data_IF_129912630969
#
_entry.id   IF_129912630969
#
_cell.length_a   1.000
_cell.length_b   1.000
_cell.length_c   1.000
_cell.angle_alpha   90.00
_cell.angle_beta   90.00
_cell.angle_gamma   90.00
#
_symmetry.space_group_name_H-M   'P 1'
#
loop_
_entity.id
_entity.type
_entity.pdbx_description
1 polymer ?
#
# COMPACT_ATOMS: atom_id res chain seq x y z
N UNK A 1 -8.34 -4.82 -1.27
CA UNK A 1 -9.10 -6.21 -0.56
C UNK A 1 -8.24 -7.12 -0.71
N UNK A 2 -7.22 -7.39 -1.27
CA UNK A 2 -6.27 -9.16 -0.95
C UNK A 2 -6.42 -9.21 0.74
N UNK A 3 -6.30 -8.28 1.45
CA UNK A 3 -5.92 -7.89 3.40
C UNK A 3 -7.32 -8.12 3.49
N UNK A 4 -8.34 -7.65 2.68
CA UNK A 4 -9.74 -7.81 3.13
C UNK A 4 -10.12 -9.04 3.40
N UNK A 5 -10.15 -10.05 1.86
CA UNK A 5 -10.01 -11.10 1.60
C UNK A 5 -9.61 -12.08 2.96
N UNK A 6 -7.93 -12.16 2.91
CA UNK A 6 -7.84 -12.72 4.01
C UNK A 6 -8.02 -12.52 5.52
N UNK A 7 -8.25 -11.39 5.54
CA UNK A 7 -8.77 -11.47 7.05
C UNK A 7 -10.22 -12.17 7.36
N UNK A 8 -11.02 -11.69 6.41
CA UNK A 8 -12.43 -12.46 6.45
C UNK A 8 -12.31 -13.87 6.08
N UNK A 9 -11.46 -14.79 5.75
CA UNK A 9 -11.11 -15.97 5.80
C UNK A 9 -10.43 -16.64 7.01
N UNK A 10 -9.61 -15.48 7.98
CA UNK A 10 -9.45 -15.98 9.14
C UNK A 10 -10.28 -15.54 10.35
N UNK A 11 -11.70 -15.27 9.81
CA UNK A 11 -12.65 -15.17 10.70
C UNK A 11 -13.04 -13.59 11.20
N UNK A 12 -11.96 -12.56 11.04
CA UNK A 12 -12.19 -11.56 11.54
C UNK A 12 -13.81 -10.12 10.96
N UNK A 13 -13.89 -9.92 11.65
CA UNK A 13 -14.64 -8.83 11.12
C UNK A 13 -13.93 -7.68 11.07
N UNK A 14 -14.31 -7.54 8.97
CA UNK A 14 -13.38 -6.17 9.04
C UNK A 14 -14.21 -4.88 8.22
N UNK A 15 -13.38 -3.78 8.49
CA UNK A 15 -14.09 -2.41 8.56
C UNK A 15 -13.11 -2.15 7.58
N UNK A 16 -12.98 -1.48 6.42
CA UNK A 16 -12.36 -0.43 5.34
C UNK A 16 -13.18 0.74 4.99
N UNK A 17 -12.06 1.59 5.40
CA UNK A 17 -12.54 3.11 5.36
C UNK A 17 -12.35 3.47 3.67
N UNK A 18 -12.96 4.14 2.86
CA UNK A 18 -12.78 4.60 1.66
C UNK A 18 -13.37 6.22 1.87
N UNK A 19 -12.41 6.70 0.52
CA UNK A 19 -12.40 7.94 0.14
C UNK A 19 -13.87 8.26 -0.58
N UNK A 20 -14.49 9.54 -0.42
CA UNK A 20 -15.78 9.64 -0.47
C UNK A 20 -15.82 10.30 -2.24
N UNK A 21 -16.07 9.75 -3.11
CA UNK A 21 -16.01 10.13 -4.55
C UNK A 21 -17.35 10.12 -5.23
N UNK A 22 -17.57 10.77 -6.14
CA UNK A 22 -18.54 10.52 -6.99
C UNK A 22 -18.93 10.01 -8.13
N UNK A 23 -17.80 9.07 -8.50
CA UNK A 23 -18.32 7.67 -8.99
C UNK A 23 -17.56 6.58 -7.92
N UNK A 24 -17.82 5.45 -8.57
CA UNK A 24 -17.79 4.39 -7.91
C UNK A 24 -16.29 4.12 -7.60
N UNK A 25 -15.85 3.40 -6.70
CA UNK A 25 -14.13 3.26 -6.00
C UNK A 25 -13.96 2.31 -4.98
N UNK A 26 -15.18 1.40 -5.36
CA UNK A 26 -15.46 0.06 -4.78
C UNK A 26 -15.06 -1.44 -5.59
N UNK A 27 -15.00 -1.34 -6.79
CA UNK A 27 -15.05 -1.99 -7.71
C UNK A 27 -13.70 -3.41 -7.25
N UNK A 28 -12.74 -3.15 -6.35
CA UNK A 28 -11.71 -4.14 -5.76
C UNK A 28 -12.38 -4.95 -4.57
N UNK A 29 -13.17 -4.31 -4.15
CA UNK A 29 -13.98 -5.09 -2.50
C UNK A 29 -15.44 -5.67 -3.11
N UNK A 30 -16.43 -4.72 -4.04
CA UNK A 30 -17.90 -5.28 -4.66
C UNK A 30 -17.94 -6.61 -4.34
N UNK A 31 -17.02 -7.48 -4.61
CA UNK A 31 -17.38 -8.92 -4.85
C UNK A 31 -17.27 -9.73 -3.46
N UNK A 32 -16.81 -8.80 -2.38
CA UNK A 32 -16.90 -9.19 -0.55
C UNK A 32 -17.68 -8.11 0.26
N UNK A 33 -18.69 -7.59 -0.51
CA UNK A 33 -19.78 -6.43 -0.13
C UNK A 33 -20.72 -7.16 0.24
N UNK A 34 -21.28 -7.14 1.81
CA UNK A 34 -22.40 -7.39 2.27
C UNK A 34 -23.37 -6.62 2.40
N UNK A 35 -24.36 -6.81 1.94
CA UNK A 35 -25.69 -5.71 2.54
C UNK A 35 -26.05 -5.98 4.11
N UNK A 36 -25.89 -4.40 4.88
CA UNK A 36 -25.73 -4.08 6.40
C UNK A 36 -27.66 -4.61 6.55
N UNK A 37 -28.41 -5.04 5.66
CA UNK A 37 -29.16 -5.58 6.15
C UNK A 37 -29.83 -6.78 6.32
N UNK A 38 -29.12 -7.55 5.84
CA UNK A 38 -29.21 -8.70 5.33
C UNK A 38 -28.25 -9.85 6.08
N UNK A 39 -28.68 -9.64 7.73
CA UNK A 39 -27.80 -10.66 8.40
C UNK A 39 -27.15 -10.03 9.42
N UNK A 40 -25.50 -10.97 9.40
CA UNK A 40 -24.58 -10.15 10.03
C UNK A 40 -23.48 -10.47 9.49
N UNK A 41 -22.90 -9.02 8.89
CA UNK A 41 -22.05 -9.15 7.60
C UNK A 41 -20.75 -8.69 8.52
N UNK A 42 -19.65 -9.32 7.89
CA UNK A 42 -18.27 -9.40 8.43
C UNK A 42 -18.03 -8.20 7.68
N UNK A 43 -18.09 -7.80 7.10
CA UNK A 43 -17.10 -6.51 6.10
C UNK A 43 -17.94 -4.81 6.16
N UNK A 44 -17.48 -4.29 6.38
CA UNK A 44 -18.05 -3.23 6.81
C UNK A 44 -17.26 -1.67 6.08
N UNK A 45 -17.96 -1.19 5.38
CA UNK A 45 -17.35 0.41 4.58
C UNK A 45 -17.95 1.66 5.17
N UNK A 46 -16.92 2.24 5.83
CA UNK A 46 -16.85 3.82 6.59
C UNK A 46 -16.57 4.37 5.31
N UNK A 47 -16.82 5.39 5.51
CA UNK A 47 -16.67 7.26 4.57
C UNK A 47 -15.62 7.53 5.49
N UNK A 48 -14.30 7.72 4.60
CA UNK A 48 -13.43 8.72 5.61
C UNK A 48 -11.85 8.98 4.56
N UNK A 49 -11.39 9.88 6.08
CA UNK A 49 -10.38 10.26 4.92
C UNK A 49 -9.39 10.55 5.87
N UNK A 50 -7.57 10.58 5.32
CA UNK A 50 -6.74 10.10 6.37
C UNK A 50 -6.78 12.28 6.24
N UNK A 51 -7.21 12.58 6.33
CA UNK A 51 -6.90 14.09 6.57
C UNK A 51 -7.75 15.06 7.20
N UNK A 52 -9.04 13.61 7.75
CA UNK A 52 -10.36 14.32 8.45
C UNK A 52 -10.14 13.71 9.78
N UNK A 53 -9.46 14.04 10.85
CA UNK A 53 -9.01 13.61 12.21
C UNK A 53 -10.06 13.34 12.97
N UNK A 54 -11.65 14.09 12.86
CA UNK A 54 -12.63 13.98 13.70
C UNK A 54 -13.12 12.80 13.04
N UNK A 55 -13.32 12.53 11.69
CA UNK A 55 -14.09 11.50 11.03
C UNK A 55 -13.29 10.06 11.58
N UNK A 56 -12.15 9.99 11.70
CA UNK A 56 -11.20 8.72 12.28
C UNK A 56 -11.43 8.61 13.60
N UNK A 57 -11.30 9.68 14.19
CA UNK A 57 -11.33 9.39 15.83
C UNK A 57 -13.15 8.76 15.82
N UNK A 58 -14.08 9.37 15.27
CA UNK A 58 -15.81 8.85 15.29
C UNK A 58 -15.28 7.09 14.43
N UNK A 59 -14.54 6.78 13.60
CA UNK A 59 -14.81 5.50 13.05
C UNK A 59 -14.13 4.63 13.86
N UNK A 60 -12.99 4.79 14.59
CA UNK A 60 -12.13 4.00 15.65
C UNK A 60 -12.84 4.18 17.05
N UNK A 61 -13.67 5.26 16.83
CA UNK A 61 -14.56 5.33 18.73
C UNK A 61 -15.49 3.82 18.57
N UNK A 62 -16.43 3.94 17.38
CA UNK A 62 -17.31 3.07 16.87
C UNK A 62 -16.74 1.85 17.14
N UNK A 63 -15.55 1.62 16.38
CA UNK A 63 -15.13 0.02 15.95
C UNK A 63 -14.21 -0.81 16.81
N UNK A 64 -13.55 0.23 17.50
CA UNK A 64 -12.95 -0.33 18.76
C UNK A 64 -12.04 -1.40 18.29
N UNK A 65 -11.31 -1.03 17.09
CA UNK A 65 -10.49 -2.39 16.31
C UNK A 65 -9.01 -3.15 17.36
N UNK A 66 -8.84 -4.32 17.19
CA UNK A 66 -8.20 -4.82 17.51
C UNK A 66 -6.41 -4.58 16.96
N UNK A 67 -6.55 -4.58 15.42
CA UNK A 67 -5.80 -4.20 14.89
C UNK A 67 -6.11 -3.58 13.64
N UNK A 68 -5.43 -2.27 13.26
CA UNK A 68 -5.47 -1.29 12.34
C UNK A 68 -4.30 -1.33 11.30
N UNK A 69 -4.84 -1.59 10.25
CA UNK A 69 -3.57 -1.57 9.20
C UNK A 69 -3.62 -0.28 7.94
N UNK A 70 -2.75 0.85 8.02
CA UNK A 70 -2.74 2.04 7.17
C UNK A 70 -2.09 1.64 6.19
N UNK A 71 -3.02 1.13 4.90
CA UNK A 71 -2.52 1.03 3.75
C UNK A 71 -3.18 2.39 2.76
N UNK A 72 -3.39 3.22 3.58
CA UNK A 72 -3.57 4.25 2.74
C UNK A 72 -3.11 6.04 2.70
N UNK A 73 -2.90 5.70 1.35
CA UNK A 73 -1.70 7.19 0.77
C UNK A 73 -2.63 7.54 -0.68
N UNK A 74 -1.38 8.67 -0.45
CA UNK A 74 -1.36 9.42 -1.99
C UNK A 74 -0.04 8.50 -2.79
N UNK A 75 -0.16 7.08 -3.25
CA UNK A 75 1.06 6.46 -3.48
C UNK A 75 1.47 6.68 -4.93
N UNK A 76 1.33 7.70 -6.11
CA UNK A 76 1.84 7.75 -7.30
C UNK A 76 3.02 8.86 -7.08
N UNK A 77 4.34 8.51 -7.14
CA UNK A 77 5.31 8.96 -6.99
C UNK A 77 5.55 10.77 -7.78
N UNK A 78 5.12 10.03 -9.17
CA UNK A 78 5.38 11.38 -9.69
C UNK A 78 4.17 12.39 -9.80
N UNK A 79 2.97 11.96 -9.58
CA UNK A 79 1.97 13.14 -8.61
C UNK A 79 2.29 13.60 -7.42
N UNK A 80 2.89 13.23 -6.91
CA UNK A 80 3.76 13.94 -5.48
C UNK A 80 4.42 14.84 -5.91
N UNK A 81 5.09 15.64 -7.24
CA UNK A 81 5.64 16.37 -7.47
C UNK A 81 4.78 17.93 -7.46
N UNK A 82 3.67 17.46 -8.20
CA UNK A 82 2.49 18.13 -8.48
C UNK A 82 1.55 18.83 -7.47
N UNK A 83 1.60 17.37 -6.64
CA UNK A 83 0.92 17.79 -4.83
C UNK A 83 1.60 17.59 -3.99
N UNK A 84 2.13 17.94 -3.40
CA UNK A 84 3.48 17.81 -2.59
C UNK A 84 2.40 18.07 -1.27
N UNK A 85 2.01 19.37 -0.78
CA UNK A 85 0.96 19.64 0.27
C UNK A 85 0.14 18.44 0.67
N UNK A 86 -0.63 18.04 -0.66
CA UNK A 86 -1.75 16.91 -0.53
C UNK A 86 -1.03 15.47 0.00
N UNK A 87 0.29 15.91 -0.47
CA UNK A 87 0.73 14.07 -0.10
C UNK A 87 1.11 14.21 1.13
N UNK A 88 1.62 15.30 1.56
CA UNK A 88 2.39 15.32 2.94
C UNK A 88 0.93 14.96 3.99
N UNK A 89 0.15 15.88 3.73
CA UNK A 89 -1.16 15.63 4.56
C UNK A 89 -1.59 14.63 4.95
N UNK A 90 -1.77 13.89 3.98
CA UNK A 90 -2.38 12.60 3.30
C UNK A 90 -1.34 11.39 4.04
N UNK A 91 -0.01 11.23 3.68
CA UNK A 91 0.60 10.27 4.03
C UNK A 91 1.52 10.54 5.11
N UNK A 92 1.78 11.07 5.33
CA UNK A 92 2.63 11.75 6.78
C UNK A 92 1.85 12.39 8.04
N UNK A 93 0.69 13.45 7.81
CA UNK A 93 0.23 13.72 8.97
C UNK A 93 -1.09 12.84 9.17
N UNK A 94 -1.78 12.47 8.25
CA UNK A 94 -2.79 11.02 8.21
C UNK A 94 -2.24 9.79 9.03
N UNK A 95 -0.90 9.39 9.14
CA UNK A 95 -1.11 8.91 10.01
C UNK A 95 -0.54 8.76 11.55
N UNK A 96 0.26 10.01 11.60
CA UNK A 96 -0.27 10.76 12.58
C UNK A 96 -1.42 11.17 13.70
N UNK A 97 -2.82 10.85 12.63
CA UNK A 97 -3.98 11.27 12.90
C UNK A 97 -4.89 9.57 13.33
N UNK A 98 -3.85 9.08 12.78
CA UNK A 98 -4.47 7.55 13.30
C UNK A 98 -3.79 7.23 14.63
N UNK A 99 -2.63 7.74 14.51
CA UNK A 99 -1.88 7.29 15.78
C UNK A 99 -2.21 8.04 17.54
N UNK A 100 -3.09 9.47 16.60
CA UNK A 100 -3.03 10.52 17.79
C UNK A 100 -4.64 10.04 18.16
N UNK A 101 -5.09 8.67 17.12
CA UNK A 101 -6.83 8.78 17.47
C UNK A 101 -6.88 7.57 18.47
N UNK A 102 -5.96 6.88 18.08
CA UNK A 102 -5.91 5.68 19.23
C UNK A 102 -5.34 5.56 20.26
N UNK A 103 -4.28 7.03 20.33
CA UNK A 103 -4.01 7.48 21.85
C UNK A 103 -4.92 7.79 22.45
N UNK A 104 -5.93 9.33 22.10
CA UNK A 104 -7.07 9.96 22.64
C UNK A 104 -7.96 8.60 22.88
N UNK A 105 -8.02 7.73 22.31
CA UNK A 105 -9.16 7.27 23.01
C UNK A 105 -9.02 6.24 24.03
N UNK A 106 -7.58 6.02 24.39
CA UNK A 106 -6.91 4.93 25.07
C UNK A 106 -7.11 3.27 24.29
N UNK A 107 -6.70 3.20 23.54
CA UNK A 107 -6.96 2.06 22.81
C UNK A 107 -5.35 1.33 22.40
N UNK A 108 -4.02 1.93 22.65
CA UNK A 108 -2.67 2.15 22.78
C UNK A 108 -2.33 0.81 23.30
N UNK A 109 -2.59 0.33 24.49
CA UNK A 109 -2.84 -1.02 24.43
C UNK A 109 -3.30 -2.48 24.14
N UNK A 110 -4.41 -1.59 23.43
CA UNK A 110 -5.46 -3.24 23.14
C UNK A 110 -5.01 -2.90 21.50
N UNK A 111 -5.10 -2.03 20.47
CA UNK A 111 -4.68 -2.25 19.32
C UNK A 111 -3.22 -1.89 18.54
N UNK A 112 -3.04 -3.07 17.65
CA UNK A 112 -2.04 -3.03 17.09
C UNK A 112 -1.76 -2.59 15.75
N UNK A 113 -1.16 -1.74 15.31
CA UNK A 113 -0.82 -0.50 14.34
C UNK A 113 -0.31 -1.52 13.23
N UNK A 114 -0.49 -1.29 11.67
CA UNK A 114 0.80 -1.73 11.16
C UNK A 114 0.86 -0.43 10.10
N UNK A 115 2.05 0.12 9.94
CA UNK A 115 2.42 1.50 8.60
C UNK A 115 2.57 0.95 7.72
N UNK A 116 1.89 0.96 6.53
CA UNK A 116 2.69 0.47 4.92
C UNK A 116 3.74 1.21 4.89
N UNK A 117 5.06 1.29 5.03
CA UNK A 117 5.86 2.13 4.24
C UNK A 117 6.26 1.52 3.09
N UNK A 118 7.78 1.60 2.48
CA UNK A 118 7.87 1.82 1.27
C UNK A 118 9.28 1.83 0.95
N UNK A 119 9.61 0.57 0.05
CA UNK A 119 11.46 0.80 -0.10
C UNK A 119 11.57 2.27 -1.21
N UNK A 120 11.04 3.19 -1.06
CA UNK A 120 10.95 4.42 -1.88
C UNK A 120 11.64 5.60 -0.43
N UNK A 121 11.82 4.81 0.46
CA UNK A 121 12.40 5.73 1.88
C UNK A 121 14.19 5.54 1.57
N UNK A 122 14.71 4.53 0.61
CA UNK A 122 15.61 3.83 0.54
C UNK A 122 16.42 5.52 -0.87
N UNK A 123 15.33 5.23 -1.57
CA UNK A 123 15.96 6.41 -2.53
C UNK A 123 17.22 6.57 -3.51
N UNK A 124 18.50 7.07 -3.08
CA UNK A 124 19.60 7.29 -3.21
C UNK A 124 20.28 6.27 -2.62
N UNK A 125 20.00 5.05 -2.81
CA UNK A 125 20.51 3.70 -2.09
C UNK A 125 22.09 3.96 -1.58
N UNK A 126 21.73 3.59 -0.26
CA UNK A 126 23.08 3.79 0.75
C UNK A 126 24.17 2.38 1.08
N UNK A 127 23.19 1.32 0.42
CA UNK A 127 23.52 -0.07 0.85
C UNK A 127 22.96 -1.15 0.09
N UNK A 128 24.00 -1.74 -0.69
CA UNK A 128 22.95 -3.05 -1.32
C UNK A 128 23.75 -4.38 -0.65
N UNK A 129 22.71 -5.63 -0.30
CA UNK A 129 21.17 -5.07 -0.48
C UNK A 129 20.80 -4.52 0.71
N UNK A 130 19.46 -3.95 0.46
CA UNK A 130 19.00 -2.87 1.33
C UNK A 130 18.43 -4.06 2.47
N UNK A 131 18.41 -3.36 3.48
CA UNK A 131 18.10 -3.89 4.82
C UNK A 131 17.04 -3.13 5.86
N UNK A 132 16.84 -3.62 7.15
CA UNK A 132 16.08 -2.93 8.23
C UNK A 132 16.75 -1.90 8.38
N UNK A 133 18.26 -1.38 8.54
CA UNK A 133 18.82 -0.98 9.16
C UNK A 133 19.34 0.39 8.15
N UNK A 134 19.83 0.48 6.64
CA UNK A 134 19.90 0.72 6.16
C UNK A 134 19.58 1.99 5.56
N UNK A 135 20.49 3.15 5.85
CA UNK A 135 19.84 4.38 6.12
C UNK A 135 19.25 5.20 5.06
N UNK A 136 18.16 5.50 5.17
CA UNK A 136 17.33 6.48 4.23
C UNK A 136 17.81 7.20 3.39
N UNK A 137 17.36 8.02 2.21
CA UNK A 137 17.79 8.63 1.69
C UNK A 137 16.88 8.68 0.51
N UNK A 138 15.31 9.72 0.77
CA UNK A 138 14.48 9.54 0.02
C UNK A 138 14.26 10.81 -0.45
N UNK A 139 13.94 10.38 -2.47
CA UNK A 139 14.25 11.15 -3.43
C UNK A 139 12.77 11.71 -3.93
N UNK A 140 11.67 11.88 -3.39
CA UNK A 140 10.49 12.10 -3.92
C UNK A 140 9.66 12.28 -2.65
N UNK A 141 8.50 13.83 -3.10
CA UNK A 141 7.84 14.01 -2.15
C UNK A 141 6.99 13.14 -0.92
N UNK A 142 6.54 12.25 -1.95
CA UNK A 142 5.88 11.24 -1.22
C UNK A 142 6.85 10.44 -0.67
N UNK A 143 8.17 10.29 -0.67
CA UNK A 143 9.05 9.43 -0.29
C UNK A 143 9.28 10.28 1.28
N UNK A 144 9.72 11.23 0.98
CA UNK A 144 9.82 12.35 2.14
C UNK A 144 8.45 12.19 3.43
N UNK A 145 7.25 11.87 2.80
CA UNK A 145 6.18 11.96 3.73
C UNK A 145 5.84 10.69 4.36
N UNK A 146 6.25 9.60 3.50
CA UNK A 146 6.38 8.06 4.07
C UNK A 146 8.09 8.36 5.21
N UNK A 147 8.64 8.79 5.02
CA UNK A 147 9.65 9.06 6.33
C UNK A 147 9.11 9.23 7.56
N UNK A 148 8.39 10.62 7.11
CA UNK A 148 7.80 10.90 7.98
C UNK A 148 6.52 9.91 8.76
N UNK A 149 5.87 9.31 7.94
CA UNK A 149 4.92 8.71 8.56
C UNK A 149 5.68 7.16 9.31
N UNK A 150 6.97 6.48 8.78
CA UNK A 150 7.79 5.59 9.31
C UNK A 150 8.45 6.28 10.44
N UNK A 151 8.85 7.18 10.91
CA UNK A 151 9.47 7.58 11.84
C UNK A 151 8.41 8.06 13.08
N UNK A 152 7.62 8.32 13.13
CA UNK A 152 6.49 9.02 13.72
C UNK A 152 5.94 7.54 14.46
N UNK A 153 5.92 6.30 14.05
CA UNK A 153 5.20 5.31 13.74
C UNK A 153 6.29 4.59 15.18
N UNK A 154 7.38 4.88 14.56
CA UNK A 154 8.65 4.42 15.47
C UNK A 154 7.86 5.26 17.19
N UNK A 155 8.49 5.99 16.88
CA UNK A 155 8.52 7.30 18.16
C UNK A 155 6.78 6.79 18.78
N UNK A 156 6.40 6.65 17.85
CA UNK A 156 4.73 6.19 19.12
C UNK A 156 4.84 4.96 19.75
N UNK A 157 5.54 3.90 19.23
CA UNK A 157 5.93 2.66 19.92
C UNK A 157 6.71 3.35 21.00
N UNK A 158 7.91 3.37 20.68
CA UNK A 158 8.88 3.57 21.95
C UNK A 158 8.59 4.47 22.93
N UNK A 159 7.68 6.04 22.91
CA UNK A 159 7.56 6.77 23.90
C UNK A 159 6.14 6.46 24.50
N UNK A 160 4.91 5.76 23.62
CA UNK A 160 3.57 5.13 24.39
C UNK A 160 3.68 3.91 25.03
N UNK A 161 4.78 2.79 24.58
CA UNK A 161 4.91 1.72 24.36
C UNK A 161 3.61 0.81 23.21
N UNK A 162 2.98 1.42 22.27
CA UNK A 162 2.39 1.11 21.23
C UNK A 162 2.81 -0.30 20.51
N UNK A 163 1.78 -1.21 20.25
CA UNK A 163 2.39 -2.18 19.11
C UNK A 163 2.37 -1.16 18.07
N UNK A 164 3.14 -0.56 17.34
CA UNK A 164 3.16 -0.63 16.19
C UNK A 164 4.21 -0.42 15.16
N UNK A 165 4.62 -0.95 13.99
CA UNK A 165 4.96 -1.89 13.44
C UNK A 165 5.33 -1.02 11.68
N UNK A 166 6.29 -1.30 10.63
CA UNK A 166 6.46 -0.49 10.01
C UNK A 166 6.63 -1.84 9.06
N UNK A 167 6.19 -2.25 7.52
CA UNK A 167 6.53 -3.22 7.00
C UNK A 167 7.00 -2.16 5.37
N UNK A 168 8.08 -2.18 5.50
CA UNK A 168 9.13 -1.55 4.30
C UNK A 168 8.98 -2.22 2.91
N UNK A 169 7.90 -1.92 2.46
CA UNK A 169 7.34 -2.88 0.99
C UNK A 169 7.94 -2.32 0.05
N UNK A 170 8.42 -3.52 -1.11
CA UNK A 170 8.82 -3.55 -2.25
C UNK A 170 7.61 -3.72 -3.20
N UNK A 171 7.97 -3.59 -4.24
CA UNK A 171 6.68 -3.45 -5.17
C UNK A 171 5.85 -4.44 -5.32
N UNK A 172 4.40 -4.76 -5.09
CA UNK A 172 3.99 -5.75 -5.23
C UNK A 172 2.49 -5.57 -5.76
N UNK A 173 2.35 -6.68 -6.80
CA UNK A 173 1.50 -6.88 -8.08
C UNK A 173 0.43 -7.72 -7.93
N UNK A 174 -0.38 -7.55 -8.71
CA UNK A 174 -1.48 -8.54 -9.27
C UNK A 174 -2.68 -8.24 -10.31
N UNK A 175 -3.32 -8.67 -10.74
CA UNK A 175 -4.15 -8.51 -11.88
C UNK A 175 -5.20 -7.13 -10.96
N UNK A 176 -5.14 -6.72 -9.44
CA UNK A 176 -5.92 -5.84 -9.39
C UNK A 176 -5.02 -4.87 -9.17
N UNK A 177 -3.79 -4.52 -9.44
CA UNK A 177 -3.22 -3.53 -9.71
C UNK A 177 -3.71 -2.30 -10.14
N UNK A 178 -3.38 -0.77 -10.23
CA UNK A 178 -4.12 0.26 -10.37
C UNK A 178 -3.24 0.60 -11.76
N UNK A 179 -4.35 1.10 -12.58
CA UNK A 179 -4.21 0.34 -13.72
C UNK A 179 -2.92 1.49 -14.61
N UNK A 180 -2.30 2.70 -13.92
CA UNK A 180 -1.67 3.68 -13.89
C UNK A 180 -0.54 3.43 -13.89
N UNK A 181 0.05 2.07 -12.37
CA UNK A 181 1.31 1.46 -12.14
C UNK A 181 2.19 0.75 -13.55
N UNK A 182 3.27 0.85 -13.35
CA UNK A 182 3.93 0.07 -14.78
C UNK A 182 3.87 -1.05 -15.39
N UNK A 183 3.42 -2.11 -14.10
CA UNK A 183 3.02 -3.62 -14.55
C UNK A 183 2.18 -3.34 -15.13
N UNK A 184 0.89 -2.98 -14.80
CA UNK A 184 -0.69 -3.26 -15.01
C UNK A 184 -0.14 -2.14 -16.56
N UNK A 185 -0.22 -0.87 -16.41
CA UNK A 185 0.01 -0.38 -17.72
C UNK A 185 0.47 -1.59 -18.93
N UNK A 186 1.79 -2.08 -18.71
CA UNK A 186 2.75 -3.16 -19.78
C UNK A 186 1.33 -3.89 -20.15
N UNK A 187 0.52 -4.39 -18.93
CA UNK A 187 -0.08 -5.85 -19.45
C UNK A 187 -1.47 -5.54 -20.25
N UNK A 188 -1.90 -4.39 -19.87
CA UNK A 188 -3.45 -3.57 -20.54
C UNK A 188 -2.60 -3.53 -22.04
N UNK A 189 -1.30 -2.71 -21.79
CA UNK A 189 -1.25 -2.41 -23.62
C UNK A 189 -0.43 -3.49 -24.48
N UNK A 190 0.29 -4.48 -23.34
CA UNK A 190 0.29 -5.82 -24.52
C UNK A 190 -0.81 -6.31 -24.59
N UNK A 191 -1.89 -6.37 -24.25
CA UNK A 191 -3.56 -7.39 -24.31
C UNK A 191 -4.07 -5.97 -25.39
N UNK A 192 -4.18 -5.49 -25.49
CA UNK A 192 -4.66 -4.03 -26.42
C UNK A 192 -4.28 -4.28 -27.53
N UNK A 193 -2.64 -4.37 -27.36
CA UNK A 193 -2.07 -4.48 -29.12
C UNK A 193 -2.32 -5.91 -29.73
N UNK A 194 -2.61 -6.87 -28.71
CA UNK A 194 -3.16 -8.57 -29.23
C UNK A 194 -4.23 -8.35 -29.61
N UNK A 195 -5.41 -7.30 -29.58
CA UNK A 195 -6.60 -7.19 -30.47
C UNK A 195 -6.99 -6.26 -30.93
N UNK A 196 -5.33 -5.77 -31.54
CA UNK A 196 -5.58 -4.70 -32.45
C UNK A 196 -5.90 -3.41 -32.31
N UNK A 197 -6.17 -3.24 -30.62
CA UNK A 197 -6.77 -1.83 -30.24
C UNK A 197 -5.46 -0.42 -29.97
N UNK A 198 -4.56 -0.51 -29.95
CA UNK A 198 -2.99 -0.45 -29.99
C UNK A 198 -2.23 -0.51 -30.82
N UNK A 199 -1.25 0.22 -31.28
CA UNK A 199 0.10 -0.15 -32.11
C UNK A 199 1.25 -0.14 -31.46
N UNK A 200 1.32 0.01 -30.44
CA UNK A 200 2.44 0.58 -29.49
C UNK A 200 2.41 1.00 -28.09
N UNK A 201 3.82 0.59 -27.30
CA UNK A 201 3.43 0.93 -25.76
C UNK A 201 5.02 1.98 -25.29
N UNK A 202 4.49 3.35 -25.07
CA UNK A 202 5.42 4.40 -24.36
C UNK A 202 5.65 4.00 -23.35
N UNK A 203 6.96 3.77 -22.67
CA UNK A 203 7.62 3.46 -21.18
C UNK A 203 8.78 4.68 -20.92
N UNK A 204 9.34 5.17 -20.43
CA UNK A 204 10.19 5.67 -19.68
C UNK A 204 11.55 5.04 -19.70
N UNK A 205 12.22 4.92 -18.27
CA UNK A 205 13.58 4.18 -18.32
C UNK A 205 13.02 2.32 -18.15
N UNK A 206 13.28 2.10 -19.49
CA UNK A 206 13.16 0.18 -19.17
C UNK A 206 14.22 -0.57 -18.54
N UNK A 207 15.09 -0.08 -18.10
CA UNK A 207 16.66 -0.39 -17.82
C UNK A 207 16.40 -0.45 -16.14
N UNK A 208 15.50 0.12 -15.73
CA UNK A 208 15.31 0.28 -14.14
C UNK A 208 14.79 -1.05 -13.53
N UNK A 209 15.67 -1.60 -12.17
CA UNK A 209 15.59 -2.53 -11.78
C UNK A 209 14.04 -2.09 -10.52
N UNK A 210 13.59 -3.51 -10.35
CA UNK A 210 12.10 -3.15 -9.46
C UNK A 210 12.70 -5.13 -8.94
N UNK A 211 12.25 -5.36 -7.38
CA UNK A 211 11.68 -6.40 -6.96
C UNK A 211 9.73 -6.16 -7.03
N UNK A 212 9.55 -7.42 -7.64
CA UNK A 212 8.27 -7.72 -7.83
C UNK A 212 7.68 -8.78 -7.02
N UNK A 213 7.29 -8.98 -6.10
CA UNK A 213 6.41 -9.75 -5.71
C UNK A 213 4.62 -9.77 -6.06
N UNK A 214 4.20 -10.90 -5.39
CA UNK A 214 2.82 -10.71 -5.68
C UNK A 214 1.76 -10.18 -4.32
N UNK A 215 0.77 -9.55 -4.44
CA UNK A 215 0.50 -8.90 -3.14
C UNK A 215 -0.09 -9.79 -2.20
N UNK A 216 -0.70 -11.13 -2.02
CA UNK A 216 -1.54 -12.33 -1.52
C UNK A 216 -0.17 -12.42 -0.15
N UNK A 217 1.38 -12.69 -1.01
CA UNK A 217 2.29 -12.79 0.13
C UNK A 217 2.38 -11.54 0.75
N UNK A 218 2.40 -10.30 0.62
CA UNK A 218 2.59 -9.16 0.90
C UNK A 218 1.87 -8.95 2.56
N UNK A 219 0.43 -9.25 2.03
CA UNK A 219 -0.79 -9.10 2.88
C UNK A 219 -0.49 -10.42 3.84
N UNK A 220 -0.30 -11.26 3.73
CA UNK A 220 0.36 -12.36 4.62
C UNK A 220 1.19 -11.91 5.70
N UNK A 221 1.89 -11.38 5.13
CA UNK A 221 3.23 -10.66 6.32
C UNK A 221 2.69 -9.93 6.65
N UNK A 222 2.01 -8.87 6.54
CA UNK A 222 1.44 -7.64 6.86
C UNK A 222 0.42 -8.18 8.40
N UNK A 223 -0.01 -9.03 8.15
CA UNK A 223 -0.83 -9.72 9.13
C UNK A 223 0.37 -10.58 10.16
N UNK A 224 1.20 -11.20 9.70
CA UNK A 224 1.76 -11.86 10.34
C UNK A 224 2.84 -10.90 11.33
N UNK A 225 2.91 -9.93 10.84
CA UNK A 225 3.77 -8.83 11.79
C UNK A 225 3.34 -8.80 12.92
N UNK A 226 1.60 -8.08 12.88
CA UNK A 226 1.01 -8.29 13.53
C UNK A 226 0.44 -9.26 14.78
N UNK A 227 1.00 -10.45 14.87
CA UNK A 227 0.94 -11.37 14.97
C UNK A 227 2.14 -12.09 16.61
N UNK A 228 3.32 -11.00 16.06
CA UNK A 228 4.52 -11.32 17.21
C UNK A 228 4.43 -10.81 18.22
N UNK A 229 5.12 -11.30 19.30
CA UNK A 229 5.11 -11.21 20.82
C UNK A 229 5.70 -9.29 20.98
N UNK A 230 6.27 -9.16 20.01
CA UNK A 230 6.82 -7.73 19.63
C UNK A 230 6.92 -6.64 18.46
N UNK A 231 6.97 -5.72 18.49
CA UNK A 231 6.47 -5.01 17.50
C UNK A 231 8.22 -4.68 16.71
N UNK A 232 8.40 -4.98 15.66
CA UNK A 232 8.84 -5.00 14.70
C UNK A 232 8.87 -4.48 13.11
N UNK A 233 9.93 -3.60 12.76
CA UNK A 233 9.79 -3.08 11.23
C UNK A 233 10.76 -4.50 10.82
N UNK A 234 9.90 -4.47 9.48
CA UNK A 234 10.58 -5.61 8.53
C UNK A 234 10.56 -5.13 6.48
N UNK A 235 11.29 -5.59 6.22
CA UNK A 235 11.70 -5.27 4.62
C UNK A 235 11.14 -6.50 4.45
N UNK A 236 10.31 -6.06 3.55
CA UNK A 236 9.48 -7.26 2.72
C UNK A 236 9.53 -7.10 0.82
N UNK A 237 9.98 -8.07 0.57
CA UNK A 237 11.00 -8.40 -0.71
C UNK A 237 10.80 -9.49 -1.09
N UNK A 238 11.52 -10.04 -2.18
CA UNK A 238 11.22 -11.13 -3.07
C UNK A 238 12.97 -11.60 -3.33
N UNK A 239 13.80 -10.52 -2.43
CA UNK A 239 15.32 -10.68 -3.39
C UNK A 239 15.67 -11.12 -4.53
N UNK A 240 14.78 -10.91 -5.12
CA UNK A 240 15.17 -11.32 -7.43
C UNK A 240 14.67 -9.91 -8.02
N UNK A 241 15.69 -9.40 -8.57
CA UNK A 241 15.09 -8.08 -9.17
C UNK A 241 14.83 -8.35 -10.73
N UNK A 242 14.03 -7.68 -11.56
CA UNK A 242 13.87 -7.33 -13.14
C UNK A 242 13.93 -6.42 -13.45
N UNK A 243 14.50 -5.72 -14.79
CA UNK A 243 14.14 -4.75 -15.23
C UNK A 243 12.66 -4.56 -15.97
N UNK A 244 12.40 -3.29 -16.21
CA UNK A 244 11.17 -3.33 -16.59
C UNK A 244 11.48 -3.48 -18.12
N UNK A 245 12.11 -3.85 -19.03
CA UNK A 245 12.67 -4.94 -19.98
C UNK A 245 12.11 -5.90 -19.95
N UNK A 246 12.74 -6.43 -19.15
CA UNK A 246 12.39 -8.12 -18.57
C UNK A 246 10.67 -8.37 -18.74
N UNK A 247 10.23 -7.60 -17.94
CA UNK A 247 8.83 -7.87 -17.93
C UNK A 247 8.36 -7.27 -19.04
N UNK A 248 8.36 -6.72 -20.03
CA UNK A 248 7.66 -6.46 -20.48
C UNK A 248 7.53 -7.07 -21.82
N UNK A 249 8.83 -8.34 -21.88
CA UNK A 249 9.39 -8.79 -22.68
C UNK A 249 8.63 -10.34 -22.05
N UNK A 250 8.67 -10.50 -21.10
CA UNK A 250 7.82 -11.77 -20.76
C UNK A 250 6.63 -11.70 -20.79
N UNK A 251 5.64 -10.73 -20.46
CA UNK A 251 4.38 -9.92 -20.82
C UNK A 251 4.33 -10.49 -22.35
N UNK A 252 4.93 -10.07 -23.11
CA UNK A 252 4.47 -10.28 -24.65
C UNK A 252 4.56 -11.20 -25.50
N UNK A 253 5.96 -12.60 -24.44
CA UNK A 253 5.55 -13.76 -24.72
C UNK A 253 4.40 -15.00 -24.23
N UNK A 254 4.22 -14.40 -23.35
CA UNK A 254 2.56 -15.36 -22.78
C UNK A 254 1.59 -14.69 -23.85
N UNK A 255 1.49 -14.00 -24.99
CA UNK A 255 0.41 -13.52 -25.88
C UNK A 255 1.26 -14.36 -27.57
N UNK A 256 3.20 -14.29 -27.94
CA UNK A 256 3.38 -14.84 -29.01
C UNK A 256 3.63 -13.69 -29.66
N UNK A 257 4.06 -12.09 -29.37
CA UNK A 257 3.96 -11.32 -29.40
C UNK A 257 5.31 -10.71 -29.52
N UNK A 258 6.27 -10.71 -30.96
CA UNK A 258 7.57 -10.16 -31.24
C UNK A 258 7.47 -8.94 -30.77
N UNK A 259 8.27 -8.16 -29.85
CA UNK A 259 8.67 -7.10 -29.94
C UNK A 259 10.10 -6.18 -30.38
N UNK A 260 9.38 -5.22 -30.94
CA UNK A 260 10.29 -4.13 -31.75
C UNK A 260 10.39 -2.81 -30.40
N UNK A 261 11.71 -2.53 -30.44
CA UNK A 261 11.96 -1.45 -29.43
C UNK A 261 12.55 -0.29 -30.62
N UNK A 262 12.33 0.61 -29.79
CA UNK A 262 12.67 2.26 -30.65
C UNK A 262 12.76 3.45 -29.78
N UNK A 263 13.69 3.92 -29.82
CA UNK A 263 14.18 5.17 -29.06
C UNK A 263 15.53 5.37 -28.66
#
# INVERSE_FOLDING_TARGET
SYLAEFLLEKGYEVHGIKLRASSFNTERVDHIYQDPHSGNPKFHLHYGDLTDSSNLTRILQEVQPDEVYNLGAMSHVAVSFDSPEYTADVDAIGTLRLLEAIRFLGLEKKTRFYQASTSELYGLVQEIPQKESTPFYPRSPYAVAKLYAYWITVNYRESYGMYACNGILFNHESPRRGETFVTRKITRAIANIAQGLESCLYLGNMDSLRDWGHAKDYVRMQWMMLQQDKPEDFVIATGVQYSVRQFVEMAAAQLGIKLRFEG
#
